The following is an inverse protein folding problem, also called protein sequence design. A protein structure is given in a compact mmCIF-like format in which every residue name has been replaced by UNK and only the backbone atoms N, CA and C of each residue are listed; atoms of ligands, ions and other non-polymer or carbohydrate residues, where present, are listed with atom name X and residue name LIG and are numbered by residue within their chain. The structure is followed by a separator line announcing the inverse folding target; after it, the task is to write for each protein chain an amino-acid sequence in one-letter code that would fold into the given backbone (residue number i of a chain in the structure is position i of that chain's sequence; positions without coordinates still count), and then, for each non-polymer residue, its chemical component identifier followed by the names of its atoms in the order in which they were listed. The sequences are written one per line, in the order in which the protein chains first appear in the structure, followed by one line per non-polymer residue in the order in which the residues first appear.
data_IF_379920051698
#
_entry.id   IF_379920051698
#
_cell.length_a   1.000
_cell.length_b   1.000
_cell.length_c   1.000
_cell.angle_alpha   90.00
_cell.angle_beta   90.00
_cell.angle_gamma   90.00
#
_symmetry.space_group_name_H-M   'P 1'
#
loop_
_entity.id
_entity.type
_entity.pdbx_description
1 polymer ?
#
# COMPACT_ATOMS: atom_id res chain seq x y z
N UNK A 1 13.61 12.99 18.50
CA UNK A 1 13.90 12.14 19.93
C UNK A 1 13.91 10.53 19.65
N UNK A 2 13.94 10.02 18.46
CA UNK A 2 14.42 8.51 18.26
C UNK A 2 14.96 8.41 17.21
N UNK A 3 16.80 8.62 17.94
CA UNK A 3 17.94 8.70 16.92
C UNK A 3 18.30 6.62 17.63
N UNK A 4 17.55 5.90 16.86
CA UNK A 4 17.56 4.79 17.13
C UNK A 4 18.46 4.24 15.52
N UNK A 5 19.57 4.50 15.70
CA UNK A 5 20.47 4.34 14.34
C UNK A 5 20.51 2.81 14.17
N UNK A 6 20.91 2.70 13.09
CA UNK A 6 20.93 0.84 12.58
C UNK A 6 22.41 0.38 13.63
N UNK A 7 23.42 0.85 14.27
CA UNK A 7 24.30 0.83 15.43
C UNK A 7 23.46 0.05 16.50
N UNK A 8 22.62 0.75 17.29
CA UNK A 8 21.76 0.97 18.67
C UNK A 8 20.82 -0.19 18.29
N UNK A 9 20.40 -0.13 16.81
CA UNK A 9 19.29 -2.08 16.49
C UNK A 9 20.23 -2.79 16.67
N UNK A 10 21.17 -2.97 16.05
CA UNK A 10 22.62 -3.94 16.34
C UNK A 10 22.98 -4.77 17.19
N UNK A 11 22.85 -3.56 18.55
CA UNK A 11 23.28 -4.03 19.87
C UNK A 11 22.27 -4.55 20.55
N UNK A 12 21.31 -3.77 20.27
CA UNK A 12 19.46 -5.18 20.78
C UNK A 12 19.78 -6.14 20.53
N UNK A 13 19.34 -6.43 19.57
CA UNK A 13 19.58 -7.20 18.06
C UNK A 13 20.45 -8.80 19.05
N UNK A 14 21.65 -8.22 19.40
CA UNK A 14 22.86 -8.90 20.05
C UNK A 14 22.29 -9.65 21.15
N UNK A 15 21.82 -8.64 22.42
CA UNK A 15 21.52 -8.50 23.52
C UNK A 15 20.28 -9.51 23.90
N UNK A 16 19.02 -9.72 22.74
CA UNK A 16 17.91 -10.30 22.37
C UNK A 16 18.62 -11.50 22.04
N UNK A 17 19.56 -11.54 21.44
CA UNK A 17 20.21 -13.02 21.11
C UNK A 17 20.33 -14.16 22.47
N UNK A 18 21.42 -13.58 23.17
CA UNK A 18 21.87 -13.45 24.22
C UNK A 18 20.70 -13.89 25.23
N UNK A 19 20.39 -13.47 25.59
CA UNK A 19 18.76 -13.22 26.81
C UNK A 19 17.92 -14.63 26.07
N UNK A 20 17.35 -14.24 25.28
CA UNK A 20 16.06 -15.17 24.57
C UNK A 20 16.53 -16.08 23.75
N UNK A 21 18.20 -16.21 23.58
CA UNK A 21 18.29 -17.50 22.84
C UNK A 21 18.17 -17.25 21.19
N UNK A 22 18.79 -17.47 19.99
CA UNK A 22 18.54 -17.41 18.18
C UNK A 22 17.47 -17.99 18.02
N UNK A 23 17.46 -19.27 18.99
CA UNK A 23 16.42 -20.50 18.11
C UNK A 23 14.86 -19.70 18.95
N UNK A 24 15.02 -18.75 20.04
CA UNK A 24 13.58 -18.73 20.36
C UNK A 24 12.80 -17.20 19.92
N UNK A 25 14.18 -15.77 19.48
CA UNK A 25 13.70 -14.66 18.92
C UNK A 25 12.98 -14.73 17.90
N UNK A 26 12.71 -15.51 16.86
CA UNK A 26 11.90 -15.56 15.40
C UNK A 26 10.41 -16.22 16.04
N UNK A 27 10.17 -17.09 17.23
CA UNK A 27 8.95 -17.84 17.51
C UNK A 27 8.24 -16.25 18.52
N UNK A 28 8.89 -15.75 19.02
CA UNK A 28 8.77 -14.30 20.15
C UNK A 28 8.39 -13.19 18.83
N UNK A 29 9.15 -12.85 18.12
CA UNK A 29 8.71 -11.91 16.88
C UNK A 29 7.79 -12.03 15.80
N UNK A 30 7.14 -13.41 15.83
CA UNK A 30 6.20 -14.07 15.43
C UNK A 30 5.16 -13.96 16.32
N UNK A 31 5.01 -14.57 17.29
CA UNK A 31 4.02 -14.05 18.01
C UNK A 31 4.00 -12.36 18.87
N UNK A 32 4.90 -11.88 19.07
CA UNK A 32 4.08 -10.35 19.31
C UNK A 32 3.67 -9.51 17.80
N UNK A 33 4.21 -9.61 16.44
CA UNK A 33 3.68 -9.52 15.18
C UNK A 33 2.15 -9.98 14.81
N UNK A 34 1.58 -10.97 15.56
CA UNK A 34 0.05 -11.61 15.33
C UNK A 34 -0.56 -10.60 16.57
N UNK A 35 0.19 -9.76 17.70
CA UNK A 35 -0.39 -9.25 18.51
C UNK A 35 -1.01 -7.97 18.20
N UNK A 36 0.40 -6.94 18.31
CA UNK A 36 0.60 -6.44 17.04
C UNK A 36 -0.26 -5.94 15.94
N UNK A 37 -0.87 -7.12 15.52
CA UNK A 37 -1.41 -6.92 14.17
C UNK A 37 -3.03 -7.21 14.56
N UNK A 38 -3.01 -7.66 15.54
CA UNK A 38 -4.52 -7.67 16.17
C UNK A 38 -4.88 -6.51 16.76
N UNK A 39 -4.21 -5.40 17.83
CA UNK A 39 -4.35 -4.26 18.27
C UNK A 39 -4.29 -3.31 17.34
N UNK A 40 -3.66 -3.22 15.95
CA UNK A 40 -3.47 -2.15 15.02
C UNK A 40 -5.01 -2.27 14.72
N UNK A 41 -5.80 -3.56 14.43
CA UNK A 41 -6.69 -3.76 13.66
C UNK A 41 -8.27 -3.11 15.00
N UNK A 42 -7.94 -3.22 16.27
CA UNK A 42 -8.85 -2.26 17.30
C UNK A 42 -8.60 -1.02 17.61
N UNK A 43 -7.00 -0.58 17.33
CA UNK A 43 -7.24 0.55 16.95
C UNK A 43 -7.93 1.63 15.79
N UNK A 44 -7.72 1.07 14.84
CA UNK A 44 -8.42 1.16 13.43
C UNK A 44 -10.23 0.98 13.38
N UNK A 45 -10.60 0.12 14.09
CA UNK A 45 -11.91 -0.12 14.40
C UNK A 45 -12.25 0.97 15.64
N UNK A 46 -11.53 1.38 16.69
CA UNK A 46 -12.55 2.45 17.54
C UNK A 46 -11.90 3.58 17.02
N UNK A 47 -10.61 3.90 16.25
CA UNK A 47 -11.11 5.35 15.37
C UNK A 47 -12.18 5.33 14.26
N UNK A 48 -12.42 4.42 13.53
CA UNK A 48 -13.63 3.98 12.85
C UNK A 48 -14.80 4.46 13.51
N UNK A 49 -14.92 3.96 14.84
CA UNK A 49 -16.11 4.71 15.45
C UNK A 49 -16.05 5.61 16.28
N UNK A 50 -14.76 6.36 16.18
CA UNK A 50 -14.78 7.63 16.71
C UNK A 50 -14.70 8.78 15.48
N UNK A 51 -14.40 8.62 14.74
CA UNK A 51 -14.44 9.47 13.47
C UNK A 51 -15.87 9.03 13.03
N UNK A 52 -16.69 8.59 13.26
CA UNK A 52 -18.31 8.62 13.27
C UNK A 52 -19.19 9.72 14.02
N UNK A 53 -18.28 9.77 15.46
CA UNK A 53 -18.67 10.73 16.28
C UNK A 53 -17.59 11.80 16.52
N UNK A 54 -16.59 12.03 15.53
CA UNK A 54 -15.56 13.33 15.85
C UNK A 54 -15.70 13.93 14.30
N UNK A 55 -16.61 13.53 13.36
CA UNK A 55 -16.60 14.11 11.66
C UNK A 55 -16.26 15.97 12.17
N UNK A 56 -16.64 16.51 13.44
CA UNK A 56 -16.77 18.02 13.30
C UNK A 56 -15.20 18.47 13.67
N UNK A 57 -14.68 17.72 14.52
CA UNK A 57 -13.38 18.29 15.29
C UNK A 57 -12.21 18.00 14.35
N UNK A 58 -12.32 17.11 13.12
CA UNK A 58 -11.11 16.38 12.47
C UNK A 58 -11.22 17.21 10.67
N UNK A 59 -12.33 17.94 10.64
CA UNK A 59 -12.48 18.12 9.43
C UNK A 59 -11.52 19.75 9.81
N UNK A 60 -11.72 20.08 11.17
CA UNK A 60 -11.31 21.58 11.09
C UNK A 60 -9.44 21.32 11.67
N UNK A 61 -9.09 20.06 12.08
CA UNK A 61 -7.81 20.04 12.52
C UNK A 61 -6.93 20.35 10.64
N UNK A 62 -7.59 19.09 9.93
CA UNK A 62 -7.12 19.10 8.95
C UNK A 62 -7.27 19.99 8.19
N UNK A 63 -8.44 21.13 7.95
CA UNK A 63 -8.50 22.26 7.55
C UNK A 63 -7.58 23.53 7.99
N UNK A 64 -6.76 23.28 9.24
CA UNK A 64 -5.77 24.19 9.57
C UNK A 64 -4.16 23.80 9.18
N UNK A 65 -4.07 22.07 9.12
CA UNK A 65 -3.16 21.87 8.52
C UNK A 65 -2.70 22.18 7.09
N UNK A 66 -3.82 21.78 6.09
CA UNK A 66 -4.23 22.70 4.79
C UNK A 66 -3.90 23.86 4.74
N UNK A 67 -4.39 24.82 5.64
CA UNK A 67 -3.83 26.75 5.41
C UNK A 67 -2.48 26.65 5.52
N UNK A 68 -2.45 26.13 6.65
CA UNK A 68 -0.58 25.75 6.89
C UNK A 68 0.15 25.98 5.77
N UNK A 69 -0.01 24.73 5.54
CA UNK A 69 1.29 23.79 3.97
C UNK A 69 0.29 24.85 2.79
N UNK A 70 -0.72 25.33 2.54
CA UNK A 70 -0.22 26.22 1.77
C UNK A 70 0.28 27.70 1.89
N UNK A 71 0.22 28.08 3.33
CA UNK A 71 0.81 29.19 3.34
C UNK A 71 2.53 29.28 3.20
N UNK A 72 3.14 27.77 3.72
CA UNK A 72 4.31 27.77 3.42
C UNK A 72 4.93 27.96 1.90
N UNK A 73 4.00 27.04 1.41
CA UNK A 73 4.18 26.56 -0.18
C UNK A 73 3.81 28.11 -0.65
N UNK A 74 3.30 29.06 -0.64
CA UNK A 74 2.97 29.92 -1.44
C UNK A 74 4.15 30.82 -1.07
N UNK A 75 4.79 31.21 -0.09
CA UNK A 75 6.18 31.88 0.03
C UNK A 75 7.04 31.34 -0.65
N UNK A 76 6.90 29.93 -0.39
CA UNK A 76 8.44 28.90 -0.74
C UNK A 76 8.23 29.68 -2.52
N UNK A 77 7.25 30.00 -3.23
CA UNK A 77 6.81 29.81 -4.40
C UNK A 77 7.23 31.23 -4.63
N UNK A 78 7.18 32.31 -4.16
CA UNK A 78 7.59 33.61 -3.91
C UNK A 78 9.02 34.21 -4.17
N UNK A 79 9.98 32.71 -2.88
CA UNK A 79 11.36 32.91 -3.22
C UNK A 79 12.29 32.44 -4.59
N UNK A 80 11.16 31.97 -5.26
CA UNK A 80 11.48 31.57 -6.49
C UNK A 80 11.39 31.97 -7.45
N UNK A 81 11.52 33.99 -7.55
CA UNK A 81 11.66 34.25 -8.57
C UNK A 81 13.21 34.73 -9.10
N UNK A 82 13.75 34.35 -9.93
CA UNK A 82 14.79 34.62 -11.05
C UNK A 82 16.34 35.81 -10.16
N UNK A 83 17.11 35.45 -10.67
CA UNK A 83 17.95 35.86 -11.52
C UNK A 83 18.29 34.89 -12.78
N UNK A 84 18.52 35.19 -13.89
CA UNK A 84 19.25 34.20 -14.90
C UNK A 84 20.60 33.59 -15.06
N UNK A 85 20.49 32.52 -14.87
CA UNK A 85 21.44 32.00 -15.09
C UNK A 85 21.70 30.24 -16.56
N UNK A 86 22.26 30.90 -17.33
CA UNK A 86 22.28 29.43 -18.20
C UNK A 86 22.79 28.70 -18.15
N UNK A 87 21.59 27.12 -18.13
CA UNK A 87 21.97 25.32 -18.64
C UNK A 87 21.29 25.33 -19.58
N UNK A 88 21.45 25.39 -20.44
CA UNK A 88 20.88 23.90 -21.31
C UNK A 88 20.63 22.61 -20.74
N UNK A 89 19.59 22.59 -20.49
CA UNK A 89 19.87 20.89 -19.99
C UNK A 89 18.98 20.00 -20.91
N UNK A 90 19.76 19.00 -21.56
CA UNK A 90 19.58 18.35 -22.41
C UNK A 90 17.88 17.08 -22.51
N UNK A 91 17.29 17.62 -23.11
CA UNK A 91 15.50 17.15 -22.90
C UNK A 91 15.93 15.86 -22.82
N UNK A 92 15.56 15.28 -21.66
CA UNK A 92 14.97 13.48 -21.02
C UNK A 92 13.98 13.18 -21.82
N UNK A 93 13.96 11.67 -22.44
CA UNK A 93 12.39 11.56 -23.10
C UNK A 93 11.44 11.39 -22.29
N UNK A 94 10.24 11.79 -21.99
CA UNK A 94 9.44 11.96 -21.30
C UNK A 94 8.83 9.98 -21.61
N UNK A 95 8.83 9.31 -20.15
CA UNK A 95 8.53 7.94 -19.84
C UNK A 95 7.44 7.75 -20.12
N UNK A 96 6.59 7.56 -21.05
CA UNK A 96 5.26 7.66 -21.74
C UNK A 96 4.42 6.49 -20.57
N UNK A 97 3.89 7.00 -19.38
CA UNK A 97 2.92 6.38 -18.56
C UNK A 97 2.21 5.58 -19.94
N UNK A 98 2.42 3.93 -19.37
CA UNK A 98 1.43 2.96 -19.99
C UNK A 98 0.58 3.11 -19.08
N UNK A 99 -0.67 3.07 -19.48
CA UNK A 99 -2.08 3.16 -18.49
C UNK A 99 -2.42 1.45 -18.45
N UNK A 100 -1.79 1.17 -17.18
CA UNK A 100 -2.06 -0.39 -17.22
C UNK A 100 -3.56 -0.65 -16.09
N UNK A 101 -4.24 -0.25 -17.22
CA UNK A 101 -5.68 -0.40 -16.34
C UNK A 101 -6.00 -2.16 -16.33
N UNK A 102 -5.03 -3.15 -15.89
CA UNK A 102 -5.28 -4.25 -15.61
C UNK A 102 -6.85 -4.22 -14.43
N UNK A 103 -7.90 -4.30 -15.49
CA UNK A 103 -9.04 -4.46 -14.57
C UNK A 103 -9.26 -6.59 -14.03
N UNK A 104 -8.54 -6.31 -13.01
CA UNK A 104 -8.47 -7.49 -11.91
C UNK A 104 -9.57 -7.75 -10.89
N UNK A 105 -10.37 -8.13 -12.46
CA UNK A 105 -12.14 -8.65 -11.75
C UNK A 105 -12.31 -10.36 -12.50
N UNK A 106 -11.00 -11.08 -12.30
CA UNK A 106 -10.47 -12.42 -12.41
C UNK A 106 -10.30 -12.92 -11.04
N UNK A 107 -10.76 -13.67 -10.08
CA UNK A 107 -10.87 -14.43 -8.71
C UNK A 107 -9.48 -15.29 -9.33
N UNK A 108 -8.53 -15.30 -8.56
CA UNK A 108 -7.39 -16.23 -8.94
C UNK A 108 -7.49 -17.56 -8.75
N UNK A 109 -7.44 -18.49 -9.76
CA UNK A 109 -7.86 -20.16 -10.26
C UNK A 109 -7.09 -21.06 -9.14
N UNK A 110 -6.18 -20.68 -8.11
CA UNK A 110 -6.11 -21.31 -6.64
C UNK A 110 -7.37 -21.36 -6.34
N UNK A 111 -8.01 -20.18 -6.04
CA UNK A 111 -9.78 -19.89 -5.20
C UNK A 111 -10.69 -20.51 -5.87
N UNK A 112 -10.83 -20.93 -7.04
CA UNK A 112 -11.74 -21.89 -7.72
C UNK A 112 -11.62 -23.15 -7.49
N UNK A 113 -10.35 -23.30 -7.29
CA UNK A 113 -10.11 -25.02 -6.99
C UNK A 113 -10.53 -25.76 -6.11
N UNK A 114 -10.62 -24.32 -5.04
CA UNK A 114 -11.16 -24.98 -3.68
C UNK A 114 -12.81 -24.78 -3.02
N UNK A 115 -12.90 -23.95 -3.81
CA UNK A 115 -14.86 -23.33 -3.76
C UNK A 115 -15.75 -24.73 -4.97
N UNK A 116 -14.81 -25.67 -5.39
CA UNK A 116 -15.74 -26.07 -6.89
C UNK A 116 -16.29 -25.60 -7.84
N UNK A 117 -15.67 -24.31 -7.78
CA UNK A 117 -16.04 -23.44 -9.12
C UNK A 117 -15.11 -23.52 -10.24
N UNK A 118 -16.23 -24.17 -10.80
CA UNK A 118 -15.87 -24.21 -12.92
C UNK A 118 -14.88 -23.17 -13.19
N UNK A 119 -13.34 -23.55 -13.31
CA UNK A 119 -12.53 -22.74 -13.92
C UNK A 119 -12.16 -21.89 -15.37
N UNK A 120 -13.19 -22.64 -16.18
CA UNK A 120 -12.82 -22.50 -17.51
C UNK A 120 -14.59 -22.55 -18.05
N UNK A 121 -15.02 -21.22 -18.54
CA UNK A 121 -16.45 -20.94 -18.89
C UNK A 121 -16.13 -21.20 -20.68
N UNK A 122 -16.88 -22.65 -21.10
CA UNK A 122 -16.78 -22.58 -22.36
C UNK A 122 -17.79 -21.68 -23.20
N UNK A 123 -17.05 -20.56 -23.97
CA UNK A 123 -17.22 -20.03 -24.66
C UNK A 123 -17.91 -19.90 -26.22
N UNK A 124 -18.53 -19.09 -26.37
CA UNK A 124 -20.04 -19.54 -27.63
C UNK A 124 -19.80 -20.26 -28.61
N UNK A 125 -18.38 -19.99 -28.94
CA UNK A 125 -18.05 -21.13 -30.45
C UNK A 125 -17.60 -22.36 -30.40
N UNK A 126 -17.63 -22.56 -28.67
CA UNK A 126 -17.79 -23.95 -28.28
C UNK A 126 -18.87 -24.98 -27.77
N UNK A 127 -19.75 -23.85 -27.69
CA UNK A 127 -21.35 -24.50 -27.83
C UNK A 127 -21.99 -24.40 -29.43
N UNK A 128 -21.29 -23.86 -30.15
CA UNK A 128 -21.61 -24.07 -31.97
C UNK A 128 -21.72 -25.02 -31.85
N UNK A 129 -20.13 -25.96 -32.19
CA UNK A 129 -19.47 -26.82 -32.30
C UNK A 129 -20.27 -28.02 -32.23
N UNK A 130 -21.86 -28.54 -30.97
CA UNK A 130 -21.98 -29.30 -30.25
C UNK A 130 -23.29 -29.72 -31.55
N UNK A 131 -23.93 -28.47 -32.47
CA UNK A 131 -25.07 -28.15 -32.95
C UNK A 131 -24.64 -28.41 -34.67
N UNK A 132 -23.23 -28.56 -35.12
CA UNK A 132 -22.89 -28.39 -36.71
C UNK A 132 -22.97 -29.80 -36.78
N UNK A 133 -24.03 -30.29 -37.74
CA UNK A 133 -24.06 -31.42 -38.31
C UNK A 133 -23.07 -31.88 -39.18
N UNK A 134 -21.86 -32.73 -39.32
CA UNK A 134 -21.02 -32.58 -40.02
C UNK A 134 -21.55 -32.56 -41.75
N UNK A 135 -21.23 -31.85 -42.49
CA UNK A 135 -21.88 -31.86 -43.70
C UNK A 135 -21.12 -33.13 -44.28
N UNK A 136 -22.13 -33.68 -45.21
CA UNK A 136 -21.58 -34.90 -45.91
C UNK A 136 -20.52 -34.78 -46.89
#
# INVERSE_FOLDING_TARGET
MFDIGLSELGVIGVVALVVLGPERLPKVARAAGRWAGKLQRYVNDVKADIHREAELAELKALQNTVSTLQQSVNEELHSIHAPDDVYDAPAYPRARKKNLRLRRTTIPLWYKRQQGLRAYIQSGAARVKRHRKSAP
#
